data_IF_526969708352
#
_entry.id   IF_526969708352
#
_cell.length_a   1.000
_cell.length_b   1.000
_cell.length_c   1.000
_cell.angle_alpha   90.00
_cell.angle_beta   90.00
_cell.angle_gamma   90.00
#
_symmetry.space_group_name_H-M   'P 1'
#
loop_
_entity.id
_entity.type
_entity.pdbx_description
1 polymer ?
#
# COMPACT_ATOMS: atom_id res chain seq x y z
N UNK A 1 -11.66 -6.63 -6.47
CA UNK A 1 -11.10 -5.88 -5.82
C UNK A 1 -12.32 -4.74 -5.25
N UNK A 2 -13.21 -4.13 -5.61
CA UNK A 2 -14.37 -4.05 -5.09
C UNK A 2 -15.21 -4.53 -3.90
N UNK A 3 -15.50 -5.49 -4.75
CA UNK A 3 -16.24 -6.88 -4.22
C UNK A 3 -15.92 -7.56 -2.96
N UNK A 4 -14.32 -7.97 -3.32
CA UNK A 4 -13.10 -8.27 -2.26
C UNK A 4 -13.37 -7.60 -1.16
N UNK A 5 -13.30 -6.23 -1.09
CA UNK A 5 -13.16 -5.42 0.19
C UNK A 5 -14.64 -5.13 1.27
N UNK A 6 -15.98 -5.94 0.47
CA UNK A 6 -16.94 -5.85 0.85
C UNK A 6 -17.23 -4.47 1.15
N UNK A 7 -17.22 -3.52 0.09
CA UNK A 7 -17.21 -1.81 0.04
C UNK A 7 -19.02 -1.73 -0.27
N UNK A 8 -19.44 -0.73 0.25
CA UNK A 8 -20.86 -0.57 -0.12
C UNK A 8 -20.43 0.59 -1.34
N UNK A 9 -21.52 -0.48 -2.58
CA UNK A 9 -21.06 0.66 -4.08
C UNK A 9 -21.68 2.25 -3.91
N UNK A 10 -22.09 2.70 -2.54
CA UNK A 10 -22.30 3.84 -3.03
C UNK A 10 -21.50 4.24 -2.59
N UNK A 11 -20.10 4.29 -1.55
CA UNK A 11 -18.76 4.14 -1.13
C UNK A 11 -18.05 4.64 -2.66
N UNK A 12 -18.33 4.07 -4.06
CA UNK A 12 -17.68 4.36 -4.47
C UNK A 12 -17.32 5.72 -5.37
N UNK A 13 -18.42 6.73 -5.38
CA UNK A 13 -18.21 8.05 -5.53
C UNK A 13 -16.66 9.09 -4.59
N UNK A 14 -17.20 8.72 -3.40
CA UNK A 14 -16.27 8.87 -2.40
C UNK A 14 -14.52 8.21 -2.59
N UNK A 15 -14.69 7.04 -3.50
CA UNK A 15 -13.26 6.22 -3.54
C UNK A 15 -12.54 6.92 -5.34
N UNK A 16 -13.45 7.47 -6.04
CA UNK A 16 -13.09 8.04 -7.42
C UNK A 16 -12.35 8.58 -7.29
N UNK A 17 -12.01 9.77 -6.17
CA UNK A 17 -11.05 10.44 -6.25
C UNK A 17 -9.44 9.71 -5.94
N UNK A 18 -9.71 9.18 -5.13
CA UNK A 18 -8.59 8.41 -4.63
C UNK A 18 -8.18 6.88 -5.51
N UNK A 19 -8.72 6.63 -6.33
CA UNK A 19 -8.48 5.88 -7.27
C UNK A 19 -8.25 6.33 -8.54
N UNK A 20 -8.62 7.53 -9.02
CA UNK A 20 -8.03 8.19 -9.88
C UNK A 20 -6.98 8.91 -9.89
N UNK A 21 -6.42 9.36 -8.61
CA UNK A 21 -5.23 9.82 -8.08
C UNK A 21 -3.96 8.71 -8.23
N UNK A 22 -4.44 7.69 -7.75
CA UNK A 22 -3.24 6.07 -7.77
C UNK A 22 -2.90 6.25 -9.21
N UNK A 23 -3.70 5.91 -9.97
CA UNK A 23 -3.86 5.42 -11.35
C UNK A 23 -2.91 6.72 -11.97
N UNK A 24 -3.30 7.80 -12.15
CA UNK A 24 -2.65 8.83 -12.83
C UNK A 24 -1.30 8.97 -12.61
N UNK A 25 -0.74 9.21 -11.19
CA UNK A 25 -0.03 9.50 -10.36
C UNK A 25 1.14 8.45 -10.46
N UNK A 26 0.86 7.08 -10.59
CA UNK A 26 1.61 6.31 -10.70
C UNK A 26 2.48 5.60 -12.12
N UNK A 27 3.58 5.32 -12.29
CA UNK A 27 4.33 4.80 -13.36
C UNK A 27 4.03 3.53 -13.66
N UNK A 28 3.99 3.47 -14.55
CA UNK A 28 3.46 2.55 -15.64
C UNK A 28 4.28 2.19 -16.57
N UNK A 29 4.84 0.74 -16.83
CA UNK A 29 5.83 0.42 -18.14
C UNK A 29 5.53 0.87 -19.57
N UNK A 30 4.37 0.47 -19.54
CA UNK A 30 3.82 1.32 -21.15
C UNK A 30 4.06 2.66 -21.52
N UNK A 31 4.09 3.19 -20.40
CA UNK A 31 4.63 5.01 -20.55
C UNK A 31 6.10 4.80 -20.57
N UNK A 32 7.26 3.85 -20.41
CA UNK A 32 8.50 3.88 -20.39
C UNK A 32 8.93 4.32 -19.03
N UNK A 33 7.72 4.18 -17.75
CA UNK A 33 8.29 3.96 -16.51
C UNK A 33 7.32 5.30 -15.87
N UNK A 34 6.85 6.32 -16.83
CA UNK A 34 6.65 7.64 -16.10
C UNK A 34 4.66 7.39 -15.81
N UNK A 35 4.67 8.44 -15.11
CA UNK A 35 3.07 8.35 -14.43
C UNK A 35 2.12 9.25 -16.03
N UNK A 36 0.72 8.76 -16.10
CA UNK A 36 0.20 9.16 -17.32
C UNK A 36 0.14 10.98 -16.67
N UNK A 37 0.05 11.44 -15.29
CA UNK A 37 -0.40 13.17 -15.26
C UNK A 37 1.45 13.38 -16.02
N UNK A 38 2.30 12.90 -15.79
CA UNK A 38 3.86 13.20 -16.37
C UNK A 38 3.57 13.49 -17.76
N UNK A 39 3.03 12.46 -18.52
CA UNK A 39 2.90 12.82 -19.97
C UNK A 39 1.54 13.99 -20.27
N UNK A 40 0.69 13.44 -19.45
CA UNK A 40 -0.26 15.24 -19.76
C UNK A 40 0.32 16.49 -19.06
N UNK A 41 0.98 16.60 -18.33
CA UNK A 41 1.20 18.20 -17.20
C UNK A 41 2.99 18.33 -18.09
N UNK A 42 3.59 16.93 -18.83
CA UNK A 42 4.84 17.38 -18.58
C UNK A 42 5.98 18.10 -17.59
N UNK A 43 5.22 17.93 -16.22
CA UNK A 43 5.72 18.03 -14.42
C UNK A 43 6.16 16.35 -14.36
N UNK A 44 7.15 16.39 -13.57
CA UNK A 44 7.65 15.55 -12.69
C UNK A 44 5.84 15.31 -11.78
N UNK A 45 5.88 13.66 -11.00
CA UNK A 45 4.51 13.24 -10.59
C UNK A 45 4.63 13.88 -9.29
N UNK A 46 3.85 14.75 -8.60
CA UNK A 46 3.49 15.54 -7.42
C UNK A 46 3.30 14.14 -6.53
N UNK A 47 4.41 14.06 -5.50
CA UNK A 47 3.95 12.83 -4.49
C UNK A 47 2.08 12.48 -4.14
N UNK A 48 2.08 11.60 -4.77
CA UNK A 48 0.35 11.15 -4.57
C UNK A 48 -0.05 11.02 -3.47
N UNK A 49 0.31 10.77 -1.80
CA UNK A 49 0.31 10.60 -0.83
C UNK A 49 0.46 11.56 -0.19
N UNK A 50 0.99 13.27 -0.28
CA UNK A 50 0.58 14.20 0.56
C UNK A 50 -0.81 15.11 0.42
N UNK A 51 -1.87 14.83 -0.32
CA UNK A 51 -3.00 15.17 -1.09
C UNK A 51 -4.30 14.85 -0.20
N UNK A 52 -3.74 13.23 -0.08
CA UNK A 52 -5.39 12.45 -0.05
C UNK A 52 -5.95 12.07 1.29
N UNK A 53 -5.10 13.00 2.16
CA UNK A 53 -6.15 12.82 3.86
C UNK A 53 -6.13 14.16 4.36
N UNK A 54 -6.56 15.22 3.44
CA UNK A 54 -7.44 16.34 3.94
C UNK A 54 -9.13 15.96 4.26
N UNK A 55 -9.21 15.35 4.86
CA UNK A 55 -10.23 15.64 5.91
C UNK A 55 -10.63 16.94 5.67
N UNK A 56 -12.35 17.45 5.61
CA UNK A 56 -12.70 18.95 5.09
C UNK A 56 -12.62 19.81 6.37
N UNK A 57 -11.95 19.57 7.72
CA UNK A 57 -11.85 20.71 8.38
C UNK A 57 -10.32 20.25 9.28
N UNK A 58 -9.29 20.02 8.18
CA UNK A 58 -7.90 19.96 8.80
C UNK A 58 -7.14 20.98 8.21
N UNK A 59 -6.25 21.93 9.23
CA UNK A 59 -5.16 22.55 8.14
C UNK A 59 -4.22 21.97 7.84
N UNK A 60 -3.55 22.33 6.46
CA UNK A 60 -2.55 21.87 6.33
C UNK A 60 -1.47 21.49 6.95
N UNK A 61 -1.15 20.11 7.48
CA UNK A 61 -0.11 20.18 8.60
C UNK A 61 0.86 19.26 7.78
N UNK A 62 2.01 20.37 7.73
CA UNK A 62 3.04 19.70 7.41
C UNK A 62 3.80 18.40 7.89
N UNK A 63 3.54 17.13 7.85
CA UNK A 63 3.42 15.86 8.08
C UNK A 63 5.47 16.19 7.88
N UNK A 64 6.29 16.73 8.82
CA UNK A 64 7.39 16.51 8.61
C UNK A 64 8.00 15.11 8.93
N UNK A 65 7.90 13.93 8.36
CA UNK A 65 8.26 12.60 7.86
C UNK A 65 9.55 12.70 8.40
N UNK A 66 9.75 12.38 9.81
CA UNK A 66 10.90 11.81 10.59
C UNK A 66 10.92 10.54 10.28
N UNK A 67 11.46 10.38 8.54
CA UNK A 67 11.26 8.92 8.33
C UNK A 67 12.39 7.96 8.64
N UNK A 68 13.69 8.25 9.27
CA UNK A 68 14.24 7.48 9.94
C UNK A 68 13.40 6.62 10.78
N UNK A 69 12.71 6.86 11.71
CA UNK A 69 11.72 6.16 12.55
C UNK A 69 10.78 5.28 12.12
N UNK A 70 10.13 5.75 11.06
CA UNK A 70 9.53 4.67 10.55
C UNK A 70 10.29 3.32 10.10
N UNK A 71 11.24 4.01 9.39
CA UNK A 71 11.43 2.88 8.32
C UNK A 71 12.48 1.66 9.72
N UNK A 72 13.10 2.15 10.86
CA UNK A 72 13.41 1.17 11.59
C UNK A 72 12.07 0.40 12.07
N UNK A 73 11.02 1.14 12.34
CA UNK A 73 9.70 0.68 12.94
C UNK A 73 9.40 -0.41 12.15
N UNK A 74 9.35 -0.12 10.25
CA UNK A 74 8.72 -0.61 9.55
C UNK A 74 9.75 -1.84 9.63
N UNK A 75 11.50 -1.86 9.34
CA UNK A 75 11.96 -3.57 9.69
C UNK A 75 11.87 -4.12 10.94
N UNK A 76 11.30 -3.67 12.02
CA UNK A 76 10.92 -4.64 13.02
C UNK A 76 9.85 -5.43 12.96
N UNK A 77 8.78 -4.63 12.20
CA UNK A 77 7.69 -5.26 11.83
C UNK A 77 7.68 -6.58 10.43
N UNK A 78 8.79 -6.84 9.72
CA UNK A 78 9.09 -7.26 8.32
C UNK A 78 9.80 -8.86 9.04
N UNK A 79 11.00 -8.02 9.87
CA UNK A 79 11.04 -9.27 10.95
C UNK A 79 10.56 -9.79 11.53
N UNK A 80 9.37 -9.57 12.48
CA UNK A 80 8.27 -10.15 13.60
C UNK A 80 7.29 -11.12 12.41
N UNK A 81 7.22 -10.72 11.31
CA UNK A 81 6.19 -11.43 10.42
C UNK A 81 6.73 -12.61 9.71
N UNK A 82 8.47 -11.99 9.28
CA UNK A 82 9.16 -13.33 8.71
C UNK A 82 8.94 -14.78 9.72
N UNK A 83 9.86 -14.10 11.43
CA UNK A 83 9.57 -15.05 11.96
C UNK A 83 8.48 -16.14 12.69
N UNK A 84 7.09 -15.50 12.76
CA UNK A 84 6.12 -15.66 12.24
C UNK A 84 5.69 -16.68 11.30
N UNK A 85 5.95 -16.17 9.91
CA UNK A 85 5.63 -17.11 9.20
C UNK A 85 6.62 -18.03 9.05
N UNK A 86 7.71 -18.15 9.45
CA UNK A 86 8.36 -19.39 9.48
C UNK A 86 8.33 -20.38 10.78
N UNK A 87 7.51 -19.88 11.78
CA UNK A 87 7.17 -20.52 12.98
C UNK A 87 5.89 -21.48 12.21
N UNK A 88 4.96 -20.69 11.71
CA UNK A 88 3.21 -21.64 11.03
C UNK A 88 4.04 -22.35 10.17
N UNK A 89 5.26 -22.23 9.01
CA UNK A 89 5.58 -22.88 7.84
C UNK A 89 6.18 -24.50 8.97
N UNK A 90 6.98 -24.37 9.66
CA UNK A 90 7.83 -25.24 10.27
C UNK A 90 6.62 -26.61 11.65
N UNK A 91 5.69 -25.48 11.80
CA UNK A 91 4.65 -26.44 12.44
C UNK A 91 3.57 -27.54 11.12
N UNK A 92 3.59 -26.50 10.24
CA UNK A 92 3.38 -27.06 9.05
C UNK A 92 3.84 -28.09 8.11
N UNK A 93 5.02 -28.52 8.70
CA UNK A 93 5.66 -29.39 7.86
C UNK A 93 6.08 -30.10 9.01
N UNK A 94 6.26 -30.06 10.29
CA UNK A 94 6.09 -31.30 11.64
C UNK A 94 4.52 -31.97 11.27
N UNK A 95 3.59 -30.92 11.20
CA UNK A 95 2.30 -31.91 10.71
C UNK A 95 2.60 -32.87 9.61
N UNK A 96 2.94 -32.30 8.67
CA UNK A 96 3.15 -33.74 7.75
C UNK A 96 3.85 -34.84 7.80
N UNK A 97 4.89 -34.34 8.85
CA UNK A 97 5.48 -35.69 9.04
C UNK A 97 4.99 -36.29 9.97
N UNK A 98 4.26 -35.98 10.93
CA UNK A 98 3.38 -36.85 11.72
C UNK A 98 2.39 -37.71 11.18
N UNK A 99 1.57 -37.11 9.92
CA UNK A 99 0.95 -37.66 9.11
C UNK A 99 1.20 -38.81 8.51
N UNK A 100 2.87 -38.63 8.01
CA UNK A 100 3.45 -39.97 6.93
C UNK A 100 3.85 -40.77 8.16
N UNK A 101 4.13 -40.70 9.36
CA UNK A 101 4.58 -41.48 10.08
C UNK A 101 3.79 -42.39 10.67
N UNK A 102 2.15 -42.14 10.46
CA UNK A 102 1.50 -42.88 10.50
C UNK A 102 0.08 -43.84 9.93
#
# INVERSE_FOLDING_TARGET
MLMELQMDTRAWTTLLPVVQVNMNHTSVRSLGGHAPIELFTGLPPSSPQDRVVQLANCPPQELTTESLELDATLEKLRLHLRELHQNASDHKELRRLQEMAK
#
